data_IF_699840761037
#
_entry.id   IF_699840761037
#
_cell.length_a   1.000
_cell.length_b   1.000
_cell.length_c   1.000
_cell.angle_alpha   90.00
_cell.angle_beta   90.00
_cell.angle_gamma   90.00
#
_symmetry.space_group_name_H-M   'P 1'
#
loop_
_entity.id
_entity.type
_entity.pdbx_description
1 polymer ?
#
# COMPACT_ATOMS: atom_id res chain seq x y z
N UNK A 1 11.37 -6.92 -10.92
CA UNK A 1 9.86 -5.39 -10.31
C UNK A 1 9.14 -5.66 -10.61
N UNK A 2 7.96 -6.36 -10.16
CA UNK A 2 7.07 -6.72 -10.93
C UNK A 2 5.88 -6.52 -9.61
N UNK A 3 5.18 -5.99 -9.86
CA UNK A 3 3.53 -5.79 -9.27
C UNK A 3 3.04 -7.37 -9.17
N UNK A 4 2.68 -7.58 -8.10
CA UNK A 4 2.36 -9.06 -7.34
C UNK A 4 0.40 -8.47 -6.96
N UNK A 5 -0.17 -9.38 -7.47
CA UNK A 5 -2.20 -9.32 -7.26
C UNK A 5 -2.36 -9.89 -5.86
N UNK A 6 -1.52 -10.57 -5.76
CA UNK A 6 -1.80 -10.64 -3.99
C UNK A 6 -1.65 -9.71 -3.25
N UNK A 7 -0.97 -8.90 -3.50
CA UNK A 7 -0.22 -7.52 -2.64
C UNK A 7 -1.22 -6.59 -2.48
N UNK A 8 -1.94 -6.55 -4.26
CA UNK A 8 -2.97 -5.68 -4.16
C UNK A 8 -4.16 -5.95 -3.88
N UNK A 9 -4.56 -7.19 -3.65
CA UNK A 9 -5.47 -7.73 -3.12
C UNK A 9 -5.70 -7.45 -1.85
N UNK A 10 -4.37 -7.79 -0.81
CA UNK A 10 -4.51 -7.03 0.28
C UNK A 10 -4.34 -6.10 0.71
N UNK A 11 -4.00 -4.75 -0.41
CA UNK A 11 -4.33 -3.22 -0.06
C UNK A 11 -5.95 -2.98 -0.47
N UNK A 12 -6.36 -4.08 -1.74
CA UNK A 12 -8.18 -3.52 -1.51
C UNK A 12 -8.71 -3.76 -0.40
N UNK A 13 -8.75 -5.18 -0.02
CA UNK A 13 -8.80 -5.02 1.62
C UNK A 13 -9.32 -4.39 2.65
N UNK A 14 -7.58 -4.00 2.79
CA UNK A 14 -7.53 -2.87 3.32
C UNK A 14 -8.36 -1.14 3.26
N UNK A 15 -8.15 -0.88 1.81
CA UNK A 15 -9.35 0.09 1.89
C UNK A 15 -10.57 -0.01 1.90
N UNK A 16 -10.78 -1.24 1.23
CA UNK A 16 -12.70 -1.48 1.97
C UNK A 16 -12.77 -1.21 3.32
N UNK A 17 -12.14 -1.83 4.27
CA UNK A 17 -11.73 -2.33 5.93
C UNK A 17 -11.61 -0.44 6.30
N UNK A 18 -10.69 0.51 5.81
CA UNK A 18 -10.32 1.40 6.35
C UNK A 18 -11.31 2.37 6.90
N UNK A 19 -11.45 2.97 7.76
CA UNK A 19 -12.64 4.01 8.12
C UNK A 19 -12.20 5.58 7.38
N UNK A 20 -12.89 6.26 7.67
CA UNK A 20 -12.78 7.40 7.27
C UNK A 20 -11.95 8.06 7.52
N UNK A 21 -10.88 8.59 7.06
CA UNK A 21 -9.71 9.66 7.40
C UNK A 21 -8.17 9.08 6.57
N UNK A 22 -7.42 9.46 7.52
CA UNK A 22 -6.19 8.83 7.06
C UNK A 22 -5.70 7.38 7.74
N UNK A 23 -5.81 6.05 6.96
CA UNK A 23 -4.81 5.10 8.26
C UNK A 23 -3.60 4.66 7.29
N UNK A 24 -2.78 3.82 8.45
CA UNK A 24 -1.37 3.31 8.28
C UNK A 24 -1.38 2.38 8.26
N UNK A 25 -0.99 1.35 7.37
CA UNK A 25 -0.93 -0.25 7.51
C UNK A 25 0.55 -0.82 7.17
N UNK A 26 0.97 -2.10 7.33
CA UNK A 26 2.24 -2.45 7.28
C UNK A 26 1.74 -3.92 6.48
N UNK A 27 2.52 -4.24 5.32
CA UNK A 27 2.59 -5.80 5.08
C UNK A 27 3.90 -6.61 5.40
N UNK A 28 3.77 -6.63 6.54
CA UNK A 28 5.08 -7.69 6.86
C UNK A 28 5.34 -9.05 5.94
N UNK A 29 4.56 -9.61 6.21
CA UNK A 29 4.88 -10.98 5.29
C UNK A 29 5.33 -11.23 3.86
N UNK A 30 5.29 -9.54 3.18
CA UNK A 30 5.68 -9.47 1.63
C UNK A 30 6.86 -8.75 1.72
N UNK A 31 8.04 -9.25 0.62
CA UNK A 31 9.06 -7.95 0.53
C UNK A 31 8.68 -6.83 0.01
N UNK A 32 8.67 -6.07 1.11
CA UNK A 32 8.71 -4.26 0.67
C UNK A 32 8.78 -3.68 -0.02
N UNK A 33 9.80 -3.94 -1.42
CA UNK A 33 10.05 -3.49 -2.45
C UNK A 33 8.89 -4.02 -3.40
N UNK A 34 8.16 -5.09 -3.18
CA UNK A 34 7.06 -5.78 -3.81
C UNK A 34 5.87 -4.85 -3.66
N UNK A 35 5.78 -4.09 -2.55
CA UNK A 35 4.82 -4.12 -1.82
C UNK A 35 5.15 -2.01 -2.13
N UNK A 36 6.11 -1.89 -2.15
CA UNK A 36 5.96 -0.22 -2.66
C UNK A 36 5.76 -0.27 -4.35
N UNK A 37 6.69 -1.47 -5.08
CA UNK A 37 6.22 -1.33 -6.49
C UNK A 37 4.60 -1.07 -6.79
N UNK A 38 3.64 -2.17 -5.84
CA UNK A 38 2.36 -2.21 -5.97
C UNK A 38 1.39 -0.90 -5.56
N UNK A 39 2.04 -0.47 -4.28
CA UNK A 39 1.19 0.59 -4.14
C UNK A 39 1.11 1.68 -4.76
N UNK A 40 2.77 1.72 -4.92
CA UNK A 40 2.74 3.15 -6.51
C UNK A 40 1.97 2.81 -7.64
N UNK A 41 1.83 1.46 -7.78
CA UNK A 41 0.98 1.37 -9.32
C UNK A 41 -0.23 1.59 -8.30
N UNK A 42 -0.85 1.46 -7.54
CA UNK A 42 -2.04 1.50 -7.51
C UNK A 42 -2.28 2.86 -7.06
N UNK A 43 -1.37 3.60 -6.12
CA UNK A 43 -1.79 5.13 -6.54
C UNK A 43 -1.76 5.86 -7.42
N UNK A 44 -1.69 5.49 -8.64
CA UNK A 44 -1.53 6.00 -9.87
C UNK A 44 -2.91 5.64 -10.70
N UNK A 45 -3.51 5.12 -9.96
CA UNK A 45 -4.62 4.66 -10.44
C UNK A 45 -5.67 5.22 -9.46
N UNK A 46 -5.64 5.19 -8.64
CA UNK A 46 -6.56 5.72 -7.35
C UNK A 46 -5.81 7.05 -6.42
N UNK A 47 -5.12 7.80 -7.11
CA UNK A 47 -4.42 9.03 -6.02
C UNK A 47 -5.03 9.78 -5.12
N UNK A 48 -5.94 9.83 -4.83
CA UNK A 48 -6.97 10.38 -3.97
C UNK A 48 -7.39 9.45 -2.81
N UNK A 49 -6.99 8.01 -2.68
CA UNK A 49 -7.35 6.82 -1.88
C UNK A 49 -5.74 5.97 -1.28
N UNK A 50 -5.00 6.15 -1.96
CA UNK A 50 -3.80 5.62 -1.64
C UNK A 50 -3.16 6.45 -1.64
N UNK A 51 -1.70 6.65 -0.98
CA UNK A 51 -0.61 7.25 -1.20
C UNK A 51 0.25 6.75 -1.60
N UNK A 52 1.62 7.25 -2.55
CA UNK A 52 2.53 6.81 -2.66
C UNK A 52 3.45 6.14 -1.59
N UNK A 53 4.28 5.67 -1.90
CA UNK A 53 4.90 4.89 -0.12
C UNK A 53 6.73 4.41 -0.89
N UNK A 54 7.16 4.70 0.04
CA UNK A 54 8.95 4.44 0.26
C UNK A 54 8.97 3.01 1.03
N UNK A 55 10.31 2.88 1.17
CA UNK A 55 10.99 1.69 2.70
C UNK A 55 11.57 2.98 3.09
N UNK A 56 10.77 3.11 4.70
CA UNK A 56 11.35 3.72 5.42
C UNK A 56 12.90 3.04 6.01
N UNK A 57 13.05 4.15 7.15
CA UNK A 57 14.24 3.64 7.72
C UNK A 57 13.89 2.06 8.53
N UNK A 58 13.34 2.31 8.68
CA UNK A 58 12.59 0.56 9.15
C UNK A 58 12.80 -0.54 8.36
N UNK A 59 12.63 -0.45 7.40
CA UNK A 59 12.61 -1.02 5.96
C UNK A 59 11.64 -1.56 5.73
N UNK A 60 10.22 -1.32 6.67
CA UNK A 60 9.27 -1.80 5.57
C UNK A 60 8.39 -0.19 5.29
N UNK A 61 7.62 -0.91 4.12
CA UNK A 61 7.02 -0.35 3.46
C UNK A 61 5.46 0.25 4.23
N UNK A 62 5.52 1.91 3.86
CA UNK A 62 4.38 2.19 4.78
C UNK A 62 2.56 2.67 3.86
N UNK A 63 1.65 1.79 3.66
CA UNK A 63 0.46 2.15 3.29
C UNK A 63 -0.23 2.87 3.96
N UNK A 64 -0.10 4.39 3.51
CA UNK A 64 -1.19 5.07 3.62
C UNK A 64 -2.17 5.14 2.95
N UNK A 65 -3.87 5.10 3.67
CA UNK A 65 -5.23 4.97 3.04
C UNK A 65 -5.98 5.81 3.33
N UNK A 66 -6.37 7.21 2.57
CA UNK A 66 -6.98 8.30 2.73
C UNK A 66 -8.61 8.15 2.19
N UNK A 67 -9.48 7.52 2.83
CA UNK A 67 -11.06 7.48 2.80
C UNK A 67 -11.86 8.49 2.89
#
# INVERSE_FOLDING_TARGET
MAYREEIAVEIQKLVEKAPAGVSSHHLKDFKQQDVVDTVNRLHLKYPKVIRDTFIDHAKYATIEIEK
#
